data_IF_222499637784
#
_entry.id   IF_222499637784
#
_cell.length_a   1.000
_cell.length_b   1.000
_cell.length_c   1.000
_cell.angle_alpha   90.00
_cell.angle_beta   90.00
_cell.angle_gamma   90.00
#
_symmetry.space_group_name_H-M   'P 1'
#
loop_
_entity.id
_entity.type
_entity.pdbx_description
1 polymer ?
#
# COMPACT_ATOMS: atom_id res chain seq x y z
N UNK A 1 -30.84 -19.68 -15.35
CA UNK A 1 -30.02 -18.63 -17.23
C UNK A 1 -28.81 -18.58 -16.82
N UNK A 2 -28.08 -17.80 -17.80
CA UNK A 2 -26.48 -17.56 -17.91
C UNK A 2 -26.61 -16.35 -17.11
N UNK A 3 -27.49 -15.26 -17.37
CA UNK A 3 -27.19 -14.16 -16.24
C UNK A 3 -27.16 -14.70 -14.52
N UNK A 4 -27.85 -15.42 -14.24
CA UNK A 4 -28.04 -15.86 -12.49
C UNK A 4 -26.66 -16.78 -12.26
N UNK A 5 -26.08 -17.12 -13.33
CA UNK A 5 -24.76 -17.91 -12.74
C UNK A 5 -23.58 -16.59 -12.85
N UNK A 6 -23.44 -15.75 -13.37
CA UNK A 6 -22.32 -14.51 -13.61
C UNK A 6 -22.42 -14.21 -12.25
N UNK A 7 -23.55 -13.75 -11.40
CA UNK A 7 -24.30 -13.00 -10.12
C UNK A 7 -23.47 -13.69 -9.28
N UNK A 8 -23.67 -15.22 -9.38
CA UNK A 8 -23.38 -16.08 -8.30
C UNK A 8 -21.56 -15.69 -8.13
N UNK A 9 -20.91 -15.23 -8.52
CA UNK A 9 -19.21 -15.32 -8.86
C UNK A 9 -18.83 -13.77 -8.07
N UNK A 10 -19.65 -12.91 -7.82
CA UNK A 10 -19.27 -11.53 -7.40
C UNK A 10 -19.01 -12.04 -6.09
N UNK A 11 -17.78 -11.43 -5.75
CA UNK A 11 -17.05 -11.12 -4.24
C UNK A 11 -17.81 -9.40 -3.59
N UNK A 12 -17.91 -8.61 -4.18
CA UNK A 12 -18.28 -7.08 -3.83
C UNK A 12 -19.27 -6.69 -4.92
N UNK A 13 -20.11 -5.57 -4.42
CA UNK A 13 -21.64 -5.31 -5.09
C UNK A 13 -21.00 -3.66 -4.57
N UNK A 14 -21.02 -2.80 -5.79
CA UNK A 14 -21.27 -1.06 -5.07
C UNK A 14 -22.58 -0.67 -6.27
N UNK A 15 -23.31 0.16 -5.28
CA UNK A 15 -24.31 0.30 -5.16
C UNK A 15 -24.41 1.68 -4.95
N UNK A 16 -25.46 2.68 -5.51
CA UNK A 16 -25.24 3.78 -5.68
C UNK A 16 -26.46 4.94 -6.13
N UNK A 17 -26.68 6.12 -5.51
CA UNK A 17 -28.12 6.61 -5.56
C UNK A 17 -27.13 8.07 -6.14
N UNK A 18 -27.53 8.85 -6.89
CA UNK A 18 -27.90 10.63 -7.39
C UNK A 18 -28.95 10.85 -7.17
N UNK A 19 -28.55 12.39 -6.64
CA UNK A 19 -30.01 13.50 -6.35
C UNK A 19 -29.64 14.44 -6.56
N UNK A 20 -29.85 15.13 -8.03
CA UNK A 20 -29.93 16.59 -8.59
C UNK A 20 -30.70 17.54 -8.16
N UNK A 21 -30.83 18.41 -7.70
CA UNK A 21 -32.08 19.50 -7.34
C UNK A 21 -31.05 21.18 -7.64
N UNK A 22 -31.59 21.97 -8.10
CA UNK A 22 -30.75 22.80 -8.99
C UNK A 22 -29.41 22.81 -9.58
N UNK A 23 -28.66 23.56 -9.44
CA UNK A 23 -27.41 23.15 -9.39
C UNK A 23 -26.15 22.39 -8.32
N UNK A 24 -27.19 21.25 -7.51
CA UNK A 24 -26.50 20.95 -6.10
C UNK A 24 -26.86 19.24 -6.50
N UNK A 25 -25.44 18.73 -6.55
CA UNK A 25 -26.00 17.38 -6.82
C UNK A 25 -25.32 16.62 -5.67
N UNK A 26 -26.18 16.00 -4.83
CA UNK A 26 -26.00 14.35 -3.60
C UNK A 26 -25.98 13.24 -4.23
N UNK A 27 -24.43 12.51 -4.25
CA UNK A 27 -24.59 11.29 -4.61
C UNK A 27 -24.05 10.60 -3.32
N UNK A 28 -25.04 9.21 -3.18
CA UNK A 28 -24.31 8.74 -2.48
C UNK A 28 -24.06 7.23 -2.92
N UNK A 29 -22.85 6.63 -2.51
CA UNK A 29 -22.16 5.13 -2.78
C UNK A 29 -21.72 4.07 -1.61
N UNK A 30 -22.26 2.88 -1.52
CA UNK A 30 -21.77 1.93 -0.96
C UNK A 30 -21.23 0.92 -1.49
N UNK A 31 -20.33 -0.16 -0.40
CA UNK A 31 -19.40 -1.33 -1.57
C UNK A 31 -20.04 -2.44 -0.37
N UNK A 32 -20.41 -3.12 -0.74
CA UNK A 32 -21.05 -4.52 -0.15
C UNK A 32 -20.13 -5.27 0.01
N UNK A 33 -19.82 -6.90 0.44
CA UNK A 33 -19.73 -8.00 0.58
C UNK A 33 -21.26 -8.76 -0.12
N UNK A 34 -20.93 -9.43 -1.30
CA UNK A 34 -21.90 -9.82 -1.82
C UNK A 34 -22.37 -11.23 -1.09
N UNK A 35 -21.57 -11.57 -0.10
CA UNK A 35 -22.07 -12.90 0.61
C UNK A 35 -22.92 -12.70 2.00
N UNK A 36 -22.91 -11.58 2.97
CA UNK A 36 -23.75 -11.72 3.73
C UNK A 36 -24.40 -10.31 3.47
N UNK A 37 -24.46 -9.38 2.27
CA UNK A 37 -24.66 -7.62 2.49
C UNK A 37 -24.48 -6.75 3.36
N UNK A 38 -22.92 -7.37 4.21
CA UNK A 38 -22.45 -6.14 5.06
C UNK A 38 -21.88 -5.30 4.05
N UNK A 39 -21.94 -3.95 4.58
CA UNK A 39 -21.38 -2.71 4.37
C UNK A 39 -19.89 -2.81 4.98
N UNK A 40 -19.23 -2.58 3.35
CA UNK A 40 -17.80 -2.66 3.93
C UNK A 40 -17.39 -0.82 3.86
N UNK A 41 -18.01 -0.19 2.86
CA UNK A 41 -17.69 1.07 2.93
C UNK A 41 -19.06 1.77 2.58
N UNK A 42 -19.13 3.42 2.80
CA UNK A 42 -19.79 4.03 2.20
C UNK A 42 -19.54 5.23 2.54
N UNK A 43 -20.12 5.94 1.15
CA UNK A 43 -20.13 7.67 1.45
C UNK A 43 -21.00 8.50 0.75
N UNK A 44 -21.53 9.92 1.22
CA UNK A 44 -21.98 10.65 0.74
C UNK A 44 -21.55 11.81 0.32
N UNK A 45 -21.58 12.44 -1.22
CA UNK A 45 -21.29 13.34 -1.51
C UNK A 45 -21.83 14.59 -2.16
N UNK A 46 -21.94 16.35 -1.55
CA UNK A 46 -22.94 16.74 -2.04
C UNK A 46 -21.70 17.99 -2.37
N UNK A 47 -22.27 18.16 -3.90
CA UNK A 47 -20.98 19.24 -4.44
C UNK A 47 -22.04 19.89 -5.23
N UNK A 48 -20.99 20.67 -6.08
CA UNK A 48 -21.66 21.70 -7.35
C UNK A 48 -21.52 20.88 -8.41
N UNK A 49 -22.75 20.79 -9.82
CA UNK A 49 -22.70 20.17 -10.44
C UNK A 49 -21.44 20.63 -11.57
N UNK A 50 -20.86 21.63 -11.10
CA UNK A 50 -19.55 22.20 -11.97
C UNK A 50 -18.16 21.60 -11.67
N UNK A 51 -18.36 20.38 -10.44
CA UNK A 51 -17.39 19.59 -10.07
C UNK A 51 -17.33 18.48 -10.45
N UNK A 52 -18.41 18.22 -11.41
CA UNK A 52 -18.89 16.74 -11.36
C UNK A 52 -17.73 15.49 -11.83
N UNK A 53 -16.74 16.11 -12.42
CA UNK A 53 -15.48 15.32 -13.11
C UNK A 53 -14.55 15.30 -12.26
N UNK A 54 -14.53 15.99 -11.18
CA UNK A 54 -13.77 16.04 -10.17
C UNK A 54 -14.13 15.07 -8.73
N UNK A 55 -15.38 15.02 -8.99
CA UNK A 55 -15.66 14.36 -7.74
C UNK A 55 -16.18 13.28 -8.23
N UNK A 56 -16.12 12.68 -9.84
CA UNK A 56 -16.27 11.14 -10.58
C UNK A 56 -14.64 10.76 -10.17
N UNK A 57 -13.85 11.23 -10.37
CA UNK A 57 -12.50 10.84 -10.22
C UNK A 57 -11.93 10.35 -8.55
N UNK A 58 -12.59 11.32 -7.73
CA UNK A 58 -12.43 10.72 -6.00
C UNK A 58 -13.03 9.98 -5.79
N UNK A 59 -14.33 9.71 -6.30
CA UNK A 59 -15.31 8.29 -6.26
C UNK A 59 -14.70 7.42 -6.73
N UNK A 60 -13.94 7.10 -7.85
CA UNK A 60 -13.26 6.03 -8.68
C UNK A 60 -12.31 5.47 -7.52
N UNK A 61 -11.54 6.70 -6.95
CA UNK A 61 -9.88 6.05 -6.29
C UNK A 61 -10.56 5.90 -5.16
N UNK A 62 -12.02 6.27 -4.39
CA UNK A 62 -11.66 6.08 -3.07
C UNK A 62 -12.57 4.47 -3.09
N UNK A 63 -13.20 4.63 -3.88
CA UNK A 63 -13.61 2.72 -4.21
C UNK A 63 -12.80 2.10 -4.45
N UNK A 64 -11.28 1.97 -5.73
CA UNK A 64 -10.57 1.37 -5.83
C UNK A 64 -9.80 1.06 -4.71
N UNK A 65 -9.24 2.36 -3.89
CA UNK A 65 -8.42 2.15 -2.51
C UNK A 65 -9.39 0.91 -1.42
N UNK A 66 -10.19 0.98 -1.36
CA UNK A 66 -11.25 0.46 -0.26
C UNK A 66 -11.75 -1.28 -0.80
N UNK A 67 -11.93 -1.22 -2.45
CA UNK A 67 -11.75 -3.07 -2.73
C UNK A 67 -10.59 -3.52 -2.95
N UNK A 68 -9.63 -2.57 -2.95
CA UNK A 68 -8.37 -3.52 -2.84
C UNK A 68 -7.72 -3.75 -1.23
N UNK A 69 -7.84 -2.78 -0.41
CA UNK A 69 -7.79 -3.13 1.03
C UNK A 69 -8.75 -4.56 1.49
N UNK A 70 -10.03 -4.61 1.22
CA UNK A 70 -11.04 -5.87 1.33
C UNK A 70 -10.87 -7.06 0.57
N UNK A 71 -10.28 -7.43 -0.38
CA UNK A 71 -10.06 -8.32 -1.69
C UNK A 71 -8.78 -8.95 -0.49
N UNK A 72 -7.67 -7.98 -0.14
CA UNK A 72 -6.74 -8.45 1.04
C UNK A 72 -6.74 -8.76 2.40
N UNK A 73 -7.82 -8.22 2.76
CA UNK A 73 -8.44 -8.81 4.59
C UNK A 73 -9.11 -9.99 4.04
N UNK A 74 -9.97 -10.22 3.08
CA UNK A 74 -10.83 -11.30 2.45
C UNK A 74 -10.20 -12.63 2.58
N UNK A 75 -9.09 -12.36 1.56
CA UNK A 75 -8.00 -13.18 1.21
C UNK A 75 -6.99 -14.26 2.25
N UNK A 76 -6.59 -12.40 3.21
CA UNK A 76 -6.01 -13.42 4.26
C UNK A 76 -6.62 -13.85 5.32
N UNK A 77 -7.78 -13.65 5.35
CA UNK A 77 -8.46 -14.64 6.51
C UNK A 77 -9.33 -15.73 6.15
N UNK A 78 -9.28 -16.27 4.96
CA UNK A 78 -9.38 -17.17 3.91
C UNK A 78 -8.04 -18.64 4.76
N UNK A 79 -7.14 -17.49 4.11
CA UNK A 79 -5.61 -18.53 4.26
C UNK A 79 -5.51 -18.95 5.51
N UNK A 80 -5.79 -17.75 6.74
CA UNK A 80 -5.83 -18.46 8.08
C UNK A 80 -6.11 -19.40 8.49
N UNK A 81 -8.08 -20.12 7.63
CA UNK A 81 -8.81 -21.44 7.89
C UNK A 81 -7.95 -22.43 6.92
N UNK A 82 -6.96 -22.59 6.31
CA UNK A 82 -6.30 -23.47 5.64
C UNK A 82 -5.88 -24.38 6.40
N UNK A 83 -5.75 -25.62 5.57
CA UNK A 83 -4.41 -26.44 6.36
C UNK A 83 -3.02 -25.80 5.20
N UNK A 84 -2.01 -25.88 6.22
CA UNK A 84 -0.62 -25.38 5.10
C UNK A 84 -0.22 -26.27 4.05
N UNK A 85 -0.66 -27.24 3.75
CA UNK A 85 -0.53 -27.53 2.65
C UNK A 85 -1.45 -27.17 1.17
N UNK A 86 -2.68 -26.24 1.55
CA UNK A 86 -3.26 -25.56 0.66
C UNK A 86 -3.15 -24.17 0.96
N UNK A 87 -2.48 -23.65 0.67
CA UNK A 87 -1.84 -22.54 1.30
C UNK A 87 -1.39 -21.69 -0.14
N UNK A 88 -1.93 -21.23 -0.58
CA UNK A 88 -1.15 -20.62 -2.35
C UNK A 88 0.18 -19.71 -1.29
N UNK A 89 0.63 -19.11 -2.91
CA UNK A 89 2.00 -18.26 -2.69
C UNK A 89 1.42 -16.65 -2.56
N UNK A 90 -0.11 -16.69 -3.07
CA UNK A 90 -0.44 -15.50 -2.20
C UNK A 90 -0.98 -15.24 -1.02
N UNK A 91 -1.65 -16.12 -0.41
CA UNK A 91 -1.61 -16.34 0.96
C UNK A 91 -1.07 -16.00 1.68
N UNK A 92 0.30 -16.73 1.82
CA UNK A 92 1.51 -16.81 2.52
C UNK A 92 2.14 -15.04 2.38
N UNK A 93 2.29 -14.21 1.04
CA UNK A 93 2.65 -13.20 0.61
C UNK A 93 1.80 -12.24 1.79
N UNK A 94 0.32 -11.87 1.94
CA UNK A 94 -0.38 -11.73 2.85
C UNK A 94 -0.16 -12.13 4.22
N UNK A 95 -0.20 -13.14 4.44
CA UNK A 95 0.08 -13.83 6.03
C UNK A 95 1.86 -12.94 6.19
N UNK A 96 2.84 -13.07 5.49
CA UNK A 96 3.86 -11.91 5.56
C UNK A 96 3.99 -10.78 5.91
N UNK A 97 2.74 -10.34 4.70
CA UNK A 97 2.71 -8.25 5.22
C UNK A 97 2.00 -8.32 6.36
N UNK A 98 0.81 -9.44 7.07
CA UNK A 98 -0.12 -8.78 7.74
C UNK A 98 1.51 -9.25 9.21
N UNK A 99 2.38 -9.56 9.38
CA UNK A 99 3.07 -9.46 10.21
C UNK A 99 4.49 -8.67 10.12
N UNK A 100 4.51 -8.35 8.79
CA UNK A 100 5.46 -7.44 8.51
C UNK A 100 5.11 -5.99 9.66
N UNK A 101 3.65 -6.07 9.41
CA UNK A 101 3.34 -4.40 10.05
C UNK A 101 3.04 -4.49 11.53
N UNK A 102 3.21 -5.80 12.09
CA UNK A 102 3.14 -6.06 13.47
C UNK A 102 4.46 -5.27 14.31
N UNK A 103 5.92 -5.19 13.66
CA UNK A 103 6.65 -4.32 13.98
C UNK A 103 7.51 -4.77 15.69
N UNK A 104 7.48 -6.02 15.38
CA UNK A 104 7.85 -7.54 16.81
C UNK A 104 9.55 -7.79 15.40
N UNK A 105 10.04 -8.24 16.85
CA UNK A 105 11.32 -9.59 16.18
C UNK A 105 10.92 -10.24 16.21
N UNK A 106 9.58 -11.10 16.63
CA UNK A 106 9.09 -12.55 16.42
C UNK A 106 8.11 -12.14 15.31
N UNK A 107 7.36 -11.28 15.09
CA UNK A 107 7.00 -11.42 13.62
C UNK A 107 7.15 -10.72 12.32
N UNK A 108 8.41 -10.08 12.51
CA UNK A 108 9.67 -10.00 11.43
C UNK A 108 10.28 -11.36 11.40
N UNK A 109 10.38 -12.38 12.00
CA UNK A 109 11.05 -13.81 12.11
C UNK A 109 9.79 -14.04 10.82
N UNK A 110 8.17 -14.56 11.59
CA UNK A 110 7.44 -15.00 11.16
C UNK A 110 7.11 -14.66 9.55
N UNK A 111 7.53 -13.33 9.12
CA UNK A 111 6.80 -12.69 7.89
C UNK A 111 8.34 -13.01 6.76
N UNK A 112 9.29 -13.03 7.31
CA UNK A 112 10.57 -13.65 6.23
C UNK A 112 9.95 -14.82 5.83
N UNK A 113 9.41 -15.95 6.84
CA UNK A 113 9.17 -17.54 6.54
C UNK A 113 7.86 -17.64 5.64
N UNK A 114 7.07 -16.33 6.52
CA UNK A 114 6.09 -16.60 4.83
C UNK A 114 6.40 -15.93 3.93
N UNK A 115 7.40 -15.17 3.48
CA UNK A 115 7.85 -14.96 2.16
C UNK A 115 8.36 -15.73 1.36
N UNK A 116 9.45 -16.52 2.36
CA UNK A 116 10.18 -17.86 1.33
C UNK A 116 8.86 -18.85 1.32
N UNK A 117 8.13 -19.13 1.86
CA UNK A 117 6.63 -19.99 1.23
C UNK A 117 6.39 -19.70 0.23
N UNK A 118 5.76 -18.39 0.04
CA UNK A 118 5.59 -17.49 -0.92
C UNK A 118 6.01 -17.68 -2.14
N UNK A 119 7.68 -17.81 -2.18
CA UNK A 119 8.79 -17.55 -3.27
C UNK A 119 8.79 -18.87 -3.49
N UNK A 120 8.38 -19.93 -2.33
CA UNK A 120 8.70 -21.62 -2.66
C UNK A 120 7.49 -21.71 -3.75
N UNK A 121 6.39 -21.52 -3.32
CA UNK A 121 5.02 -22.01 -3.85
C UNK A 121 4.77 -20.85 -5.20
N UNK A 122 5.69 -20.48 -5.42
CA UNK A 122 5.92 -19.58 -6.98
C UNK A 122 7.00 -18.59 -7.04
N UNK A 123 8.22 -19.26 -7.37
CA UNK A 123 9.26 -18.22 -8.05
C UNK A 123 8.98 -17.22 -8.77
N UNK A 124 8.00 -16.61 -9.26
CA UNK A 124 7.80 -16.04 -10.07
C UNK A 124 6.81 -14.69 -9.14
N UNK A 125 6.60 -14.76 -7.83
CA UNK A 125 5.97 -13.74 -7.36
C UNK A 125 6.87 -13.03 -7.32
N UNK A 126 7.15 -11.61 -7.68
CA UNK A 126 7.96 -10.51 -7.42
C UNK A 126 7.54 -10.10 -6.34
N UNK A 127 6.38 -9.68 -5.67
CA UNK A 127 6.14 -9.02 -4.80
C UNK A 127 6.44 -9.83 -3.35
N UNK A 128 6.52 -11.30 -3.53
CA UNK A 128 7.29 -11.96 -1.89
C UNK A 128 8.70 -11.50 -2.04
N UNK A 129 9.55 -11.63 -3.31
CA UNK A 129 10.91 -11.23 -3.02
C UNK A 129 10.87 -9.64 -2.51
N UNK A 130 10.21 -8.52 -2.82
CA UNK A 130 10.25 -7.17 -2.72
C UNK A 130 9.48 -7.00 -1.24
N UNK A 131 8.96 -7.86 -0.80
CA UNK A 131 8.30 -7.55 0.76
C UNK A 131 9.07 -8.53 1.39
N UNK A 132 10.22 -9.46 1.32
CA UNK A 132 11.13 -10.12 2.21
C UNK A 132 11.87 -8.90 2.12
N UNK A 133 13.07 -8.63 1.12
CA UNK A 133 13.64 -7.24 1.14
C UNK A 133 13.25 -6.12 1.90
N UNK A 134 11.94 -5.54 1.95
CA UNK A 134 11.60 -4.52 2.66
C UNK A 134 11.45 -5.11 4.33
N UNK A 135 11.34 -6.21 4.37
CA UNK A 135 11.38 -6.99 5.75
C UNK A 135 12.71 -7.02 6.29
N UNK A 136 13.70 -7.67 5.57
CA UNK A 136 15.35 -7.76 5.86
C UNK A 136 15.44 -6.56 6.43
N UNK A 137 15.33 -5.49 5.79
CA UNK A 137 15.28 -4.00 6.44
C UNK A 137 14.93 -3.41 7.01
N UNK A 138 13.67 -3.66 7.79
CA UNK A 138 13.28 -3.91 9.07
C UNK A 138 14.04 -4.18 9.81
N UNK A 139 14.39 -5.42 10.18
CA UNK A 139 15.24 -6.32 10.71
C UNK A 139 16.28 -5.43 10.65
N UNK A 140 16.90 -5.01 10.18
CA UNK A 140 18.13 -4.60 10.67
C UNK A 140 18.01 -3.17 10.86
N UNK A 141 17.16 -2.41 10.74
CA UNK A 141 17.11 -1.15 10.84
C UNK A 141 16.62 -1.11 13.25
N UNK A 142 15.50 -2.13 12.95
CA UNK A 142 15.29 -2.49 14.25
C UNK A 142 15.79 -2.98 15.62
N UNK A 143 17.18 -3.60 14.73
CA UNK A 143 18.19 -4.82 15.68
C UNK A 143 17.04 -6.44 15.94
N UNK A 144 16.49 -6.44 15.16
CA UNK A 144 15.51 -7.82 15.13
C UNK A 144 16.64 -9.14 14.38
N UNK A 145 17.36 -9.11 13.69
CA UNK A 145 18.45 -9.89 13.35
C UNK A 145 19.47 -9.86 14.47
N UNK A 146 19.93 -11.13 14.55
CA UNK A 146 21.42 -11.21 14.66
C UNK A 146 22.35 -11.36 14.29
N UNK A 147 21.98 -11.44 12.84
CA UNK A 147 22.69 -11.44 11.28
C UNK A 147 23.96 -10.28 10.98
N UNK A 148 24.97 -10.42 10.52
CA UNK A 148 25.54 -9.55 10.24
C UNK A 148 25.19 -8.79 9.36
N UNK A 149 25.13 -6.97 9.61
CA UNK A 149 24.61 -6.05 8.76
C UNK A 149 24.39 -6.36 7.21
N UNK A 150 25.68 -6.80 6.68
CA UNK A 150 26.32 -6.43 5.11
C UNK A 150 25.56 -8.13 4.96
N UNK A 151 25.46 -9.04 5.54
CA UNK A 151 25.11 -10.04 5.09
C UNK A 151 23.51 -10.17 4.61
N UNK A 152 22.83 -9.27 5.35
CA UNK A 152 21.34 -9.04 5.88
C UNK A 152 21.17 -7.92 4.47
N UNK A 153 22.12 -6.72 4.24
CA UNK A 153 22.07 -6.20 2.97
C UNK A 153 22.16 -7.08 1.60
N UNK A 154 23.59 -7.68 1.38
CA UNK A 154 23.48 -8.64 0.46
C UNK A 154 22.36 -9.23 -0.09
N UNK A 155 21.35 -10.10 1.22
CA UNK A 155 20.13 -11.32 1.05
C UNK A 155 19.26 -10.22 0.48
N UNK A 156 19.12 -9.10 1.19
CA UNK A 156 17.79 -7.72 1.05
C UNK A 156 18.24 -7.55 -0.54
N UNK A 157 19.35 -6.76 -1.05
CA UNK A 157 19.62 -6.77 -2.27
C UNK A 157 19.46 -8.10 -3.70
N UNK A 158 20.29 -8.76 -3.02
CA UNK A 158 19.62 -9.83 -4.58
C UNK A 158 17.73 -10.23 -4.35
N UNK A 159 17.13 -9.71 -3.29
CA UNK A 159 15.59 -9.89 -3.42
C UNK A 159 15.12 -9.28 -3.88
N UNK A 160 15.70 -7.67 -3.87
CA UNK A 160 15.09 -6.68 -4.51
C UNK A 160 15.37 -6.70 -6.09
N UNK A 161 16.42 -7.04 -6.36
CA UNK A 161 17.16 -7.34 -7.92
C UNK A 161 16.38 -8.55 -8.55
N UNK A 162 15.84 -9.74 -7.79
CA UNK A 162 15.24 -10.85 -8.31
C UNK A 162 13.78 -10.23 -8.55
N UNK A 163 12.90 -9.42 -7.87
CA UNK A 163 11.56 -8.85 -7.62
C UNK A 163 11.73 -7.76 -9.19
N UNK A 164 12.77 -7.21 -9.67
CA UNK A 164 12.73 -6.40 -10.43
C UNK A 164 12.82 -7.07 -12.14
N UNK A 165 13.60 -8.34 -12.27
CA UNK A 165 13.67 -8.71 -13.36
C UNK A 165 12.60 -9.87 -12.89
N UNK A 166 11.76 -10.16 -12.38
CA UNK A 166 10.48 -10.66 -12.80
C UNK A 166 9.05 -9.68 -13.38
N UNK A 167 9.01 -8.61 -12.52
CA UNK A 167 8.42 -7.54 -12.89
C UNK A 167 8.76 -6.09 -12.82
N UNK A 168 9.47 -5.85 -14.00
CA UNK A 168 9.78 -3.75 -13.92
C UNK A 168 9.15 -2.80 -14.08
N UNK A 169 7.79 -3.31 -13.96
CA UNK A 169 6.95 -2.14 -13.73
C UNK A 169 6.09 -2.53 -12.76
N UNK A 170 6.34 -3.14 -11.50
CA UNK A 170 5.41 -3.33 -10.28
C UNK A 170 5.74 -1.99 -9.49
N UNK A 171 4.52 -1.29 -9.48
CA UNK A 171 4.48 -0.31 -8.57
C UNK A 171 5.20 -0.66 -7.35
N UNK A 172 4.66 -1.35 -6.68
CA UNK A 172 5.10 -1.85 -5.19
C UNK A 172 7.03 -2.38 -4.77
N UNK A 173 7.08 -2.63 -5.90
CA UNK A 173 8.87 -2.98 -5.80
C UNK A 173 9.53 -1.56 -5.96
N UNK A 174 8.94 -0.84 -7.03
CA UNK A 174 9.77 0.18 -7.24
C UNK A 174 9.92 2.09 -5.88
N UNK A 175 8.28 1.49 -4.99
CA UNK A 175 8.39 2.28 -3.58
C UNK A 175 9.27 1.55 -2.98
N UNK A 176 9.14 -0.05 -2.73
CA UNK A 176 9.71 -0.82 -1.44
C UNK A 176 11.74 -0.16 -2.01
N UNK A 177 11.79 0.28 -3.14
CA UNK A 177 13.13 0.37 -3.61
C UNK A 177 13.56 1.33 -3.30
N UNK A 178 12.76 2.52 -3.41
CA UNK A 178 12.58 4.13 -2.52
C UNK A 178 13.00 3.95 -1.53
N UNK A 179 12.16 2.88 -0.69
CA UNK A 179 12.94 3.70 0.79
C UNK A 179 13.98 2.78 0.86
N UNK A 180 14.60 1.54 0.74
CA UNK A 180 15.54 0.73 0.54
C UNK A 180 16.66 1.51 0.01
N UNK A 181 16.41 2.45 -0.83
CA UNK A 181 17.94 3.43 -1.27
C UNK A 181 17.63 4.85 -0.29
N UNK A 182 16.59 5.48 0.42
CA UNK A 182 16.49 6.25 1.31
C UNK A 182 17.59 5.69 2.72
N UNK A 183 16.69 4.75 3.10
CA UNK A 183 17.20 4.45 4.07
C UNK A 183 19.31 4.20 4.05
N UNK A 184 19.42 3.50 2.98
CA UNK A 184 20.62 3.25 2.38
C UNK A 184 21.58 5.00 1.92
N UNK A 185 21.05 6.34 2.17
CA UNK A 185 21.57 7.63 2.07
C UNK A 185 21.68 7.42 0.32
N UNK A 186 20.98 6.90 -0.14
CA UNK A 186 21.15 6.81 -1.81
C UNK A 186 20.09 7.52 -2.26
N UNK A 187 20.26 8.78 -2.11
CA UNK A 187 19.22 9.74 -2.69
C UNK A 187 18.65 10.20 -3.89
N UNK A 188 19.70 9.43 -5.17
CA UNK A 188 19.31 9.67 -6.30
C UNK A 188 18.66 8.70 -6.76
N UNK A 189 18.80 7.64 -6.17
CA UNK A 189 18.01 6.29 -6.61
C UNK A 189 17.02 6.19 -6.10
N UNK A 190 16.62 6.64 -5.04
CA UNK A 190 15.55 6.88 -3.98
C UNK A 190 14.49 7.96 -4.73
N UNK A 191 14.69 8.69 -5.16
CA UNK A 191 14.13 9.61 -5.69
C UNK A 191 13.54 8.95 -7.55
N UNK A 192 14.67 8.51 -7.60
CA UNK A 192 14.16 7.71 -9.11
C UNK A 192 12.69 6.33 -9.18
N UNK A 193 13.13 5.74 -7.82
CA UNK A 193 12.43 4.76 -8.01
C UNK A 193 11.13 5.23 -7.20
N UNK A 194 10.99 6.14 -6.31
CA UNK A 194 9.91 6.94 -5.80
C UNK A 194 9.08 7.40 -6.89
N UNK A 195 9.68 8.19 -8.34
CA UNK A 195 8.68 9.00 -8.95
C UNK A 195 8.76 8.09 -9.98
N UNK A 196 8.81 7.04 -10.42
CA UNK A 196 8.66 5.60 -11.43
C UNK A 196 7.42 5.00 -10.24
N UNK A 197 7.20 4.76 -9.21
CA UNK A 197 6.09 3.89 -8.33
C UNK A 197 4.95 5.28 -8.62
N UNK A 198 5.78 6.67 -8.16
CA UNK A 198 4.39 7.76 -8.50
C UNK A 198 3.66 7.58 -9.64
N UNK A 199 4.62 8.00 -10.71
CA UNK A 199 4.09 7.85 -12.31
C UNK A 199 3.16 6.53 -12.54
N UNK A 200 3.49 5.33 -11.96
CA UNK A 200 2.12 3.66 -12.53
C UNK A 200 0.88 4.62 -11.54
N UNK A 201 1.15 4.70 -10.42
CA UNK A 201 -0.01 4.65 -9.50
C UNK A 201 0.04 6.40 -8.31
N UNK A 202 -0.55 7.75 -9.08
CA UNK A 202 -0.47 8.67 -8.91
C UNK A 202 -1.57 8.81 -7.45
N UNK A 203 -1.66 7.85 -7.01
CA UNK A 203 -3.30 8.31 -6.27
C UNK A 203 -3.18 7.10 -5.21
N UNK A 204 -2.48 6.21 -4.78
CA UNK A 204 -1.68 5.63 -3.82
C UNK A 204 -1.11 5.90 -2.54
N UNK A 205 -1.65 6.20 -1.73
CA UNK A 205 -1.39 7.02 -0.10
C UNK A 205 -0.31 6.65 -0.16
N UNK A 206 0.21 5.60 0.27
CA UNK A 206 1.78 4.28 0.59
C UNK A 206 2.36 4.69 -0.48
N UNK A 207 2.65 4.90 -2.25
CA UNK A 207 3.39 5.77 -3.01
C UNK A 207 3.85 7.19 -2.62
N UNK A 208 2.51 7.84 -2.31
CA UNK A 208 2.54 9.55 -2.60
C UNK A 208 3.09 9.86 -1.26
N UNK A 209 3.02 8.86 0.43
CA UNK A 209 3.81 8.87 1.65
C UNK A 209 5.64 8.82 1.46
N UNK A 210 5.61 7.55 0.52
CA UNK A 210 6.60 6.99 0.21
C UNK A 210 7.53 8.24 -0.45
N UNK A 211 7.41 8.66 -1.70
CA UNK A 211 7.79 9.33 -2.38
C UNK A 211 7.64 10.84 -2.17
N UNK A 212 6.65 11.20 -1.78
CA UNK A 212 6.56 12.98 -0.26
C UNK A 212 7.78 12.78 0.40
N UNK A 213 8.56 11.51 1.23
CA UNK A 213 9.50 11.67 2.27
C UNK A 213 10.55 11.84 1.59
N UNK A 214 10.82 11.14 0.65
CA UNK A 214 11.85 10.98 -0.16
C UNK A 214 12.28 12.32 -1.22
N UNK A 215 11.06 13.29 -1.31
CA UNK A 215 11.48 15.09 -1.86
C UNK A 215 11.64 15.57 -0.57
N UNK A 216 11.08 15.53 0.24
CA UNK A 216 11.36 16.51 1.31
C UNK A 216 12.87 16.47 2.33
N UNK A 217 13.71 14.79 2.31
CA UNK A 217 14.93 14.22 2.27
C UNK A 217 15.75 15.18 1.66
N UNK A 218 15.31 15.45 0.01
CA UNK A 218 16.24 15.76 -1.13
C UNK A 218 15.66 16.92 -1.36
N UNK A 219 15.49 17.39 -0.08
CA UNK A 219 15.89 19.56 -0.31
C UNK A 219 14.02 19.98 -1.06
N UNK A 220 13.26 18.92 -1.33
CA UNK A 220 11.96 19.52 -2.63
C UNK A 220 10.75 19.28 -1.70
N UNK A 221 10.99 20.43 -0.32
CA UNK A 221 10.18 20.25 1.00
C UNK A 221 8.99 20.82 0.14
N UNK A 222 8.63 21.62 -0.68
CA UNK A 222 7.11 21.96 -0.89
C UNK A 222 6.23 21.04 -1.42
N UNK A 223 6.91 20.39 -1.94
CA UNK A 223 6.54 19.13 -3.06
C UNK A 223 5.97 17.91 -2.43
N UNK A 224 7.33 17.40 -1.70
CA UNK A 224 6.86 16.36 -0.40
C UNK A 224 6.06 16.86 0.34
N UNK A 225 5.68 17.67 0.96
CA UNK A 225 4.69 18.38 1.90
C UNK A 225 3.66 17.97 0.99
N UNK A 226 3.39 18.62 0.03
CA UNK A 226 2.01 18.64 -1.03
C UNK A 226 1.62 17.04 -1.30
N UNK A 227 2.39 16.01 -1.44
CA UNK A 227 2.41 14.41 -1.45
C UNK A 227 1.44 14.10 -0.33
N UNK A 228 2.69 14.27 0.78
CA UNK A 228 2.37 14.14 2.19
C UNK A 228 1.01 14.25 2.29
N UNK A 229 0.21 15.74 2.46
CA UNK A 229 -0.68 15.83 2.86
C UNK A 229 -1.75 15.45 2.01
N UNK A 230 -1.51 15.16 0.58
CA UNK A 230 -2.52 14.26 -0.59
C UNK A 230 -2.79 13.08 -0.28
N UNK A 231 -1.51 12.38 0.69
CA UNK A 231 -1.25 10.89 1.00
C UNK A 231 -2.37 11.07 2.19
N UNK A 232 -2.65 11.64 3.23
CA UNK A 232 -3.37 12.00 4.20
C UNK A 232 -4.44 12.12 4.09
N UNK A 233 -5.17 12.70 3.51
CA UNK A 233 -6.37 12.97 2.33
C UNK A 233 -7.00 12.27 2.19
N UNK A 234 -6.37 11.32 1.63
CA UNK A 234 -6.47 9.84 0.88
C UNK A 234 -6.98 8.61 1.62
N UNK A 235 -6.26 8.48 2.50
CA UNK A 235 -6.34 7.87 3.59
C UNK A 235 -5.70 8.41 5.32
N UNK A 236 -6.70 8.95 5.87
CA UNK A 236 -6.36 10.16 7.16
C UNK A 236 -6.31 8.74 8.54
N UNK A 237 -7.60 7.50 8.40
CA UNK A 237 -6.88 7.00 9.33
C UNK A 237 -6.94 5.23 8.48
N UNK A 238 -5.55 4.56 8.72
CA UNK A 238 -5.01 3.67 8.18
C UNK A 238 -6.41 2.36 8.29
N UNK A 239 -6.40 2.19 7.25
CA UNK A 239 -7.98 0.79 7.89
C UNK A 239 -7.43 -0.46 7.16
N UNK A 240 -7.30 -1.56 8.13
CA UNK A 240 -6.53 -2.34 7.72
C UNK A 240 -4.88 -2.62 7.49
N UNK A 241 -4.04 -3.54 6.89
CA UNK A 241 -3.14 -3.88 7.28
C UNK A 241 -2.23 -3.35 6.26
N UNK A 242 -3.24 -3.16 5.26
CA UNK A 242 -2.20 -2.88 3.78
C UNK A 242 -2.67 -1.23 4.02
N UNK A 243 -3.02 -0.28 5.05
CA UNK A 243 -2.74 1.05 4.59
C UNK A 243 -1.69 1.52 6.12
N UNK A 244 -1.27 0.77 7.13
CA UNK A 244 -0.67 0.80 7.79
C UNK A 244 0.61 1.82 8.06
N UNK A 245 0.99 2.48 7.04
CA UNK A 245 2.26 3.51 6.85
C UNK A 245 2.07 4.17 7.58
N UNK A 246 2.01 4.75 8.74
CA UNK A 246 1.93 5.52 10.17
C UNK A 246 3.16 6.61 9.67
N UNK A 247 3.93 6.40 8.54
CA UNK A 247 4.90 7.31 8.31
C UNK A 247 4.21 8.74 8.31
N UNK A 248 2.96 8.79 7.35
CA UNK A 248 2.58 10.05 6.99
C UNK A 248 2.24 10.70 8.40
N UNK A 249 1.66 10.30 9.44
CA UNK A 249 1.79 10.90 10.97
C UNK A 249 2.57 11.15 11.69
N UNK A 250 3.71 10.49 11.35
CA UNK A 250 4.84 11.00 11.88
C UNK A 250 6.02 12.22 11.35
N UNK A 251 5.81 12.08 9.74
CA UNK A 251 6.59 12.65 9.00
C UNK A 251 5.67 14.39 8.55
N UNK A 252 4.52 14.50 8.73
CA UNK A 252 4.13 15.96 8.60
C UNK A 252 4.24 16.91 9.40
N UNK A 253 4.74 16.56 10.92
CA UNK A 253 4.84 17.20 12.03
C UNK A 253 6.32 17.47 12.33
N UNK A 254 7.00 16.48 11.56
CA UNK A 254 8.51 16.47 11.67
C UNK A 254 9.07 17.66 10.47
N UNK A 255 8.84 17.51 9.13
CA UNK A 255 8.80 18.46 8.19
C UNK A 255 8.38 19.61 8.59
N UNK A 256 7.10 20.02 9.16
CA UNK A 256 6.93 21.24 9.58
C UNK A 256 8.24 21.71 10.95
N UNK A 257 8.32 20.89 11.19
CA UNK A 257 9.84 21.31 12.64
C UNK A 257 11.09 21.47 11.13
N UNK A 258 11.51 21.01 10.52
CA UNK A 258 12.93 20.95 9.75
C UNK A 258 12.67 22.68 8.92
N UNK A 259 11.33 23.02 8.57
CA UNK A 259 10.82 24.50 7.63
C UNK A 259 11.13 25.32 8.30
N UNK A 260 10.50 25.26 9.86
CA UNK A 260 10.81 26.40 10.78
C UNK A 260 12.20 26.90 11.46
N UNK A 261 12.98 25.64 11.40
CA UNK A 261 14.28 25.65 11.29
C UNK A 261 15.16 26.31 10.51
N UNK A 262 15.05 26.45 9.56
CA UNK A 262 15.36 27.10 8.45
C UNK A 262 15.06 28.46 7.98
N UNK A 263 13.93 28.92 9.02
CA UNK A 263 13.93 30.32 8.53
C UNK A 263 14.01 30.79 9.60
N UNK A 264 14.50 31.03 11.13
CA UNK A 264 15.96 31.38 11.43
C UNK A 264 17.08 31.35 11.65
#
# INVERSE_FOLDING_TARGET
>A
SAASDVYKRQDFIVTGGIRASGKRVRISIELSDAKDDSIIWSNKYDRVLEDIFDLQDEIVRKISIALLGEIEISSLQRSKRKPTENISSYEYLLRGKENHHKFTKEACQEALKNFDKAIEADANNAQAYAWKCCTLGQAMFRGFSDQNPEEIFAEAKQNIDKALELNENDFECHRMLSAVYLSNHDYVLAEDHGRKAFNMVPNDPRVLSGYGEVLVRTGKVDKGLELLNKAYELDPIPQGQSSSDNRVKDLVPVSYTHLRAHET
#
